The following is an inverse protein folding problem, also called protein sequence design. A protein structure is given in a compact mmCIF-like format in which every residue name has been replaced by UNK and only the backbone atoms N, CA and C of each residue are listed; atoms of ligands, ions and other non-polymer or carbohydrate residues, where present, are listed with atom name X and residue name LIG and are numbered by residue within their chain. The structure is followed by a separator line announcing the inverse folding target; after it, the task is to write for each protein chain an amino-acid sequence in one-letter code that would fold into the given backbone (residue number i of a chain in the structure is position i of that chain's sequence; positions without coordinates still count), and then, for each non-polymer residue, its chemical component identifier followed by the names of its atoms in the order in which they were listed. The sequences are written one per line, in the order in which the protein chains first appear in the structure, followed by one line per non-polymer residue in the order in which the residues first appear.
data_IF_178333200218
#
_entry.id   IF_178333200218
#
_cell.length_a   1.000
_cell.length_b   1.000
_cell.length_c   1.000
_cell.angle_alpha   90.00
_cell.angle_beta   90.00
_cell.angle_gamma   90.00
#
_symmetry.space_group_name_H-M   'P 1'
#
loop_
_entity.id
_entity.type
_entity.pdbx_description
1 polymer ?
#
# COMPACT_ATOMS: atom_id res chain seq x y z
N UNK A 1 -21.11 -35.10 -20.29
CA UNK A 1 -21.66 -34.12 -19.94
C UNK A 1 -21.10 -34.06 -18.36
N UNK A 2 -19.86 -33.46 -17.77
CA UNK A 2 -19.72 -33.31 -16.32
C UNK A 2 -20.99 -32.76 -15.03
N UNK A 3 -21.65 -33.78 -14.57
CA UNK A 3 -22.34 -33.04 -13.45
C UNK A 3 -22.14 -31.78 -12.87
N UNK A 4 -22.60 -30.83 -13.86
CA UNK A 4 -22.00 -29.66 -12.96
C UNK A 4 -22.58 -29.39 -11.25
N UNK A 5 -22.01 -29.49 -10.30
CA UNK A 5 -22.50 -29.82 -9.23
C UNK A 5 -23.31 -28.17 -8.38
N UNK A 6 -22.69 -27.58 -9.44
CA UNK A 6 -23.27 -26.15 -9.19
C UNK A 6 -24.61 -25.42 -9.54
N UNK A 7 -25.44 -26.85 -9.99
CA UNK A 7 -26.72 -26.19 -10.99
C UNK A 7 -27.76 -26.18 -9.52
N UNK A 8 -27.59 -26.32 -8.33
CA UNK A 8 -28.48 -26.08 -7.37
C UNK A 8 -28.00 -24.92 -6.48
N UNK A 9 -26.69 -24.72 -6.83
CA UNK A 9 -26.07 -23.21 -6.28
C UNK A 9 -26.52 -21.81 -6.93
N UNK A 10 -27.32 -22.74 -8.42
CA UNK A 10 -27.61 -21.20 -9.34
C UNK A 10 -28.02 -20.18 -9.14
N UNK A 11 -29.69 -21.42 -8.62
CA UNK A 11 -31.26 -20.43 -8.25
C UNK A 11 -30.35 -19.41 -6.80
N UNK A 12 -29.66 -19.85 -5.99
CA UNK A 12 -29.46 -19.14 -4.83
C UNK A 12 -27.99 -17.82 -5.07
N UNK A 13 -27.16 -17.73 -5.93
CA UNK A 13 -26.73 -17.22 -6.22
C UNK A 13 -27.40 -15.96 -7.33
N UNK A 14 -28.68 -16.15 -8.19
CA UNK A 14 -29.03 -15.49 -8.61
C UNK A 14 -30.18 -14.92 -7.85
N UNK A 15 -30.76 -15.79 -6.90
CA UNK A 15 -31.88 -14.60 -5.78
C UNK A 15 -30.83 -13.84 -5.21
N UNK A 16 -29.76 -14.20 -4.96
CA UNK A 16 -29.09 -13.07 -3.60
C UNK A 16 -28.57 -11.72 -4.21
N UNK A 17 -28.40 -11.47 -5.82
CA UNK A 17 -28.05 -10.88 -6.47
C UNK A 17 -26.64 -10.29 -5.73
N UNK A 18 -25.55 -10.80 -6.31
CA UNK A 18 -24.28 -10.92 -6.01
C UNK A 18 -23.83 -10.06 -7.12
N UNK A 19 -23.38 -8.56 -6.65
CA UNK A 19 -22.81 -7.83 -7.28
C UNK A 19 -21.50 -8.05 -7.20
N UNK A 20 -20.52 -7.44 -8.52
CA UNK A 20 -19.24 -7.79 -8.63
C UNK A 20 -18.45 -7.13 -8.21
N UNK A 21 -18.74 -6.63 -6.92
CA UNK A 21 -17.96 -6.24 -5.94
C UNK A 21 -17.66 -7.49 -4.81
N UNK A 22 -16.83 -8.60 -5.26
CA UNK A 22 -16.61 -9.90 -4.65
C UNK A 22 -15.71 -9.97 -3.51
N UNK A 23 -15.09 -9.12 -3.38
CA UNK A 23 -13.73 -8.47 -2.72
C UNK A 23 -14.71 -9.01 -1.00
N UNK A 24 -15.07 -9.98 -0.38
CA UNK A 24 -15.67 -10.15 1.01
C UNK A 24 -16.37 -11.29 0.96
N UNK A 25 -16.91 -11.43 -0.71
CA UNK A 25 -17.98 -12.27 -0.67
C UNK A 25 -17.44 -13.80 0.32
N UNK A 26 -18.27 -14.56 0.99
CA UNK A 26 -17.85 -16.12 1.32
C UNK A 26 -17.37 -17.08 0.63
N UNK A 27 -15.69 -17.55 0.86
CA UNK A 27 -15.50 -18.43 -0.55
C UNK A 27 -16.12 -19.42 -0.82
N UNK A 28 -17.41 -20.13 -0.04
CA UNK A 28 -17.96 -21.25 -0.68
C UNK A 28 -19.13 -20.69 -1.73
N UNK A 29 -19.62 -18.96 -1.83
CA UNK A 29 -20.27 -18.48 -2.95
C UNK A 29 -19.52 -19.25 -4.36
N UNK A 30 -20.96 -18.86 -5.19
CA UNK A 30 -20.87 -19.04 -6.61
C UNK A 30 -21.26 -17.60 -7.03
N UNK A 31 -20.43 -17.56 -7.99
CA UNK A 31 -20.38 -16.14 -9.09
C UNK A 31 -20.36 -16.65 -10.23
N UNK A 32 -20.86 -15.60 -11.53
CA UNK A 32 -20.62 -15.95 -13.07
C UNK A 32 -19.32 -15.53 -13.13
N UNK A 33 -18.94 -16.11 -14.12
CA UNK A 33 -17.38 -15.87 -14.43
C UNK A 33 -16.91 -14.86 -15.26
N UNK A 34 -18.33 -14.27 -15.89
CA UNK A 34 -18.35 -12.95 -16.28
C UNK A 34 -18.47 -11.82 -15.70
N UNK A 35 -19.31 -12.11 -14.37
CA UNK A 35 -19.34 -11.27 -12.98
C UNK A 35 -17.45 -11.08 -12.65
N UNK A 36 -17.12 -12.23 -12.17
CA UNK A 36 -15.71 -12.09 -11.75
C UNK A 36 -14.78 -11.45 -12.98
N UNK A 37 -14.75 -11.78 -14.07
CA UNK A 37 -13.66 -11.21 -14.79
C UNK A 37 -14.38 -8.77 -14.98
N UNK A 38 -15.39 -9.01 -15.06
CA UNK A 38 -15.78 -7.55 -15.23
C UNK A 38 -15.31 -6.67 -13.55
N UNK A 39 -14.78 -7.29 -12.58
CA UNK A 39 -14.17 -7.21 -11.21
C UNK A 39 -12.64 -6.66 -11.51
N UNK A 40 -11.67 -7.36 -12.82
CA UNK A 40 -10.76 -7.31 -13.02
C UNK A 40 -9.60 -8.03 -11.98
N UNK A 41 -10.29 -8.37 -10.48
CA UNK A 41 -9.59 -9.23 -9.46
C UNK A 41 -8.99 -10.87 -9.12
N UNK A 42 -9.36 -11.17 -10.51
CA UNK A 42 -9.25 -12.62 -10.55
C UNK A 42 -8.32 -12.88 -11.86
N UNK A 43 -7.60 -13.66 -11.41
CA UNK A 43 -7.06 -14.61 -12.48
C UNK A 43 -7.67 -15.04 -13.98
N UNK A 44 -7.16 -14.12 -14.56
CA UNK A 44 -7.91 -14.63 -16.10
C UNK A 44 -7.65 -15.86 -16.32
N UNK A 45 -6.20 -16.47 -16.27
CA UNK A 45 -5.73 -17.88 -17.06
C UNK A 45 -6.83 -18.76 -15.79
N UNK A 46 -6.82 -18.28 -14.29
CA UNK A 46 -7.85 -19.36 -13.78
C UNK A 46 -9.34 -18.99 -14.15
N UNK A 47 -9.74 -18.22 -14.73
CA UNK A 47 -11.23 -18.33 -15.31
C UNK A 47 -10.94 -18.53 -16.27
N UNK A 48 -10.02 -19.56 -17.23
CA UNK A 48 -9.95 -19.49 -19.02
C UNK A 48 -10.75 -20.52 -18.76
N UNK A 49 -10.72 -21.99 -18.09
CA UNK A 49 -11.51 -22.87 -18.46
C UNK A 49 -13.03 -22.99 -18.19
N UNK A 50 -13.51 -21.58 -17.66
CA UNK A 50 -14.73 -21.47 -17.36
C UNK A 50 -15.91 -21.26 -18.46
N UNK A 51 -17.07 -21.49 -19.13
CA UNK A 51 -17.49 -20.64 -20.05
C UNK A 51 -18.28 -19.37 -19.09
N UNK A 52 -18.50 -18.31 -20.28
CA UNK A 52 -19.25 -16.67 -19.57
C UNK A 52 -20.34 -17.19 -18.54
N UNK A 53 -20.89 -17.87 -18.65
CA UNK A 53 -22.30 -17.89 -17.87
C UNK A 53 -22.27 -19.26 -16.78
N UNK A 54 -21.12 -19.63 -16.82
CA UNK A 54 -20.43 -20.84 -16.04
C UNK A 54 -20.84 -20.08 -14.16
N UNK A 55 -21.14 -20.97 -13.61
CA UNK A 55 -21.23 -20.15 -11.81
C UNK A 55 -19.40 -20.77 -11.37
N UNK A 56 -18.75 -19.93 -10.60
CA UNK A 56 -17.10 -20.59 -10.14
C UNK A 56 -17.52 -20.47 -8.75
N UNK A 57 -17.29 -21.49 -8.19
CA UNK A 57 -17.05 -21.09 -6.32
C UNK A 57 -15.49 -20.41 -5.86
N UNK A 58 -15.76 -19.29 -5.23
CA UNK A 58 -14.41 -18.50 -5.28
C UNK A 58 -13.50 -19.15 -4.33
N UNK A 59 -13.19 -20.17 -3.70
CA UNK A 59 -12.66 -20.43 -3.26
C UNK A 59 -11.74 -21.40 -3.83
N UNK A 60 -12.32 -21.96 -5.03
CA UNK A 60 -11.77 -22.77 -6.21
C UNK A 60 -10.41 -21.69 -7.55
N UNK A 61 -10.81 -20.51 -7.61
CA UNK A 61 -9.95 -19.46 -8.45
C UNK A 61 -8.89 -18.63 -7.45
N UNK A 62 -8.21 -19.22 -7.87
CA UNK A 62 -6.99 -18.04 -7.44
C UNK A 62 -7.11 -16.26 -7.87
N UNK A 63 -7.22 -16.07 -7.05
CA UNK A 63 -7.04 -14.21 -6.66
C UNK A 63 -5.95 -13.80 -7.46
N UNK A 64 -6.36 -12.68 -8.39
CA UNK A 64 -5.36 -12.16 -8.77
C UNK A 64 -4.02 -11.40 -7.60
N UNK A 65 -3.23 -11.13 -8.27
CA UNK A 65 -2.13 -10.31 -7.31
C UNK A 65 -1.93 -9.10 -8.13
N UNK A 66 -1.59 -7.73 -6.76
CA UNK A 66 -1.38 -6.56 -7.09
C UNK A 66 0.06 -6.22 -6.53
N UNK A 67 0.92 -5.55 -7.74
CA UNK A 67 2.00 -5.16 -6.78
C UNK A 67 1.82 -3.91 -5.85
N UNK A 68 2.45 -3.87 -5.08
CA UNK A 68 2.78 -2.64 -4.30
C UNK A 68 4.01 -2.88 -3.46
N UNK A 69 4.13 -1.09 -3.95
CA UNK A 69 5.41 -0.74 -4.12
C UNK A 69 5.50 0.51 -3.17
N UNK A 70 6.79 0.37 -2.33
CA UNK A 70 6.88 1.28 -0.94
C UNK A 70 8.42 2.41 -1.31
N UNK A 71 8.09 3.43 -1.23
CA UNK A 71 9.76 3.95 -0.98
C UNK A 71 9.78 5.45 -0.28
N UNK A 72 10.93 5.77 0.32
CA UNK A 72 11.10 6.91 0.84
C UNK A 72 11.06 8.18 0.01
N UNK A 73 10.42 9.34 -0.03
CA UNK A 73 10.94 10.71 -0.68
C UNK A 73 12.24 10.44 -1.22
N UNK A 74 12.87 11.00 -2.81
CA UNK A 74 14.02 10.87 -3.05
C UNK A 74 15.20 11.87 -2.44
N UNK A 75 14.63 13.06 -1.78
CA UNK A 75 15.53 13.63 -1.39
C UNK A 75 16.44 13.38 -0.13
N UNK A 76 15.47 12.11 0.76
CA UNK A 76 15.65 11.75 2.00
C UNK A 76 16.15 10.27 1.89
N UNK A 77 16.36 9.77 1.16
CA UNK A 77 16.49 8.32 1.10
C UNK A 77 17.36 7.45 2.10
N UNK A 78 18.57 8.07 3.10
CA UNK A 78 18.94 7.97 4.09
C UNK A 78 18.68 8.27 5.38
N UNK A 79 17.72 8.96 6.10
CA UNK A 79 16.59 9.00 6.97
C UNK A 79 15.63 8.46 7.47
N UNK A 80 15.02 7.01 6.86
CA UNK A 80 14.47 6.14 6.71
C UNK A 80 14.64 4.87 6.36
N UNK A 81 13.75 4.09 6.75
CA UNK A 81 13.55 2.74 6.05
C UNK A 81 11.88 2.36 5.78
N UNK A 82 11.49 1.77 4.09
CA UNK A 82 10.51 1.27 4.72
C UNK A 82 10.37 -0.69 4.69
N UNK A 83 9.14 -0.88 5.30
CA UNK A 83 8.73 -2.35 5.05
C UNK A 83 7.27 -2.47 5.24
N UNK A 84 7.41 -3.76 4.27
CA UNK A 84 5.66 -4.35 3.84
C UNK A 84 5.73 -6.03 4.21
N UNK A 85 4.56 -5.88 5.09
CA UNK A 85 4.34 -6.95 5.70
C UNK A 85 5.65 -7.40 6.58
N UNK A 86 5.92 -6.51 7.07
CA UNK A 86 7.22 -7.36 8.23
C UNK A 86 8.66 -7.17 7.84
N UNK A 87 8.19 -7.93 5.99
CA UNK A 87 9.98 -8.11 5.02
C UNK A 87 10.94 -7.07 5.52
N UNK A 88 12.06 -7.47 4.82
CA UNK A 88 13.68 -6.57 4.69
C UNK A 88 13.01 -5.21 4.86
N UNK A 89 13.73 -4.08 5.39
CA UNK A 89 13.91 -2.85 5.54
C UNK A 89 15.14 -1.87 4.84
N UNK A 90 14.38 -1.04 4.29
CA UNK A 90 14.92 -0.45 2.94
C UNK A 90 14.67 0.79 2.48
N UNK A 91 15.63 1.31 1.42
CA UNK A 91 15.00 2.50 1.08
C UNK A 91 13.65 2.03 0.39
N UNK A 92 13.01 1.17 -0.18
CA UNK A 92 12.15 0.77 -0.90
C UNK A 92 11.98 -0.61 -0.06
N UNK A 93 10.81 -1.16 -0.76
CA UNK A 93 9.98 -2.45 -0.71
C UNK A 93 8.81 -2.45 -1.33
N UNK A 94 9.00 -4.02 -2.29
CA UNK A 94 8.17 -4.62 -2.74
C UNK A 94 7.51 -5.70 -3.07
N UNK A 95 6.23 -6.12 -3.04
CA UNK A 95 5.98 -7.10 -3.46
C UNK A 95 4.36 -7.74 -4.23
N UNK A 96 4.04 -8.94 -4.46
CA UNK A 96 3.22 -8.50 -5.25
C UNK A 96 2.20 -9.26 -4.26
N UNK A 97 0.96 -8.72 -3.77
CA UNK A 97 -0.02 -9.53 -2.76
C UNK A 97 -1.29 -9.55 -3.79
N UNK A 98 -1.62 -10.50 -2.36
CA UNK A 98 -3.49 -11.61 -3.54
C UNK A 98 -4.95 -10.36 -3.00
N UNK A 99 -4.85 -9.80 -3.99
CA UNK A 99 -6.38 -9.21 -3.95
C UNK A 99 -7.30 -9.54 -3.02
N UNK A 100 -7.56 -8.38 -2.57
CA UNK A 100 -8.53 -8.59 -0.59
C UNK A 100 -7.74 -9.05 0.31
N UNK A 101 -6.15 -9.31 0.45
CA UNK A 101 -5.40 -9.40 1.98
C UNK A 101 -5.03 -7.87 2.23
N UNK A 102 -5.01 -7.85 3.51
CA UNK A 102 -4.21 -6.37 4.05
C UNK A 102 -2.46 -6.58 3.95
N UNK A 103 -2.75 -5.50 3.95
CA UNK A 103 -1.13 -4.76 3.17
C UNK A 103 -0.38 -4.05 4.81
N UNK A 104 0.22 -4.17 5.12
CA UNK A 104 1.19 -3.61 6.38
C UNK A 104 2.03 -2.52 5.52
N UNK A 105 2.09 -0.75 5.34
CA UNK A 105 3.41 -0.67 5.17
C UNK A 105 3.93 -0.03 6.60
N UNK A 106 5.00 -0.35 6.69
CA UNK A 106 5.85 0.37 8.11
C UNK A 106 7.01 1.69 7.86
N UNK A 107 6.81 2.72 8.03
CA UNK A 107 8.22 3.25 7.85
C UNK A 107 8.86 4.06 9.15
N UNK A 108 10.15 3.38 9.53
CA UNK A 108 11.25 3.76 10.71
C UNK A 108 12.07 4.87 9.98
N UNK A 109 12.34 6.02 11.41
CA UNK A 109 13.52 7.07 11.12
C UNK A 109 14.60 6.53 11.50
N UNK A 110 15.54 7.26 11.02
CA UNK A 110 16.58 6.50 11.42
C UNK A 110 17.95 7.49 11.66
N UNK A 111 17.28 8.82 11.89
CA UNK A 111 17.54 10.00 12.41
C UNK A 111 16.95 10.78 13.57
N UNK A 112 17.63 11.23 14.65
CA UNK A 112 16.46 11.81 15.78
C UNK A 112 16.60 13.18 15.42
N UNK A 113 15.25 13.32 15.25
CA UNK A 113 14.80 14.86 14.69
C UNK A 113 14.06 15.38 13.66
N UNK A 114 14.32 13.87 12.82
CA UNK A 114 13.04 13.81 11.71
C UNK A 114 11.94 13.35 11.95
N UNK A 115 11.06 13.90 11.33
CA UNK A 115 9.42 13.93 11.12
C UNK A 115 8.93 13.31 10.20
N UNK A 116 8.29 11.82 10.41
CA UNK A 116 7.47 11.29 9.47
C UNK A 116 6.40 12.35 9.29
N UNK A 117 6.14 12.44 7.82
CA UNK A 117 4.82 13.40 7.81
C UNK A 117 3.62 12.55 7.43
N UNK A 118 3.93 11.73 6.15
CA UNK A 118 2.82 10.52 6.40
C UNK A 118 2.93 9.39 4.68
N UNK A 119 2.24 8.93 4.35
CA UNK A 119 2.22 7.67 3.41
C UNK A 119 1.27 8.46 2.49
N UNK A 120 1.65 8.83 1.25
CA UNK A 120 1.50 9.57 0.07
C UNK A 120 1.36 8.57 -0.94
N UNK A 121 -0.24 8.76 -1.91
CA UNK A 121 -0.24 7.75 -3.05
C UNK A 121 -0.26 9.05 -4.22
N UNK A 122 0.74 8.99 -4.72
CA UNK A 122 0.62 10.54 -5.70
C UNK A 122 1.03 12.16 -4.88
N UNK A 123 0.06 12.41 -5.14
CA UNK A 123 -0.04 13.79 -4.51
C UNK A 123 -0.67 13.70 -3.01
N UNK A 124 -1.37 12.84 -2.89
CA UNK A 124 -2.95 12.70 -1.90
C UNK A 124 -1.65 11.84 -0.70
N UNK A 125 -2.32 12.43 0.97
CA UNK A 125 -1.75 11.62 1.53
C UNK A 125 -2.78 10.67 2.09
N UNK A 126 -2.63 9.45 2.11
CA UNK A 126 -3.26 8.43 2.76
C UNK A 126 -3.70 8.14 4.21
N UNK A 127 -2.16 8.22 5.18
CA UNK A 127 -1.96 7.96 6.24
C UNK A 127 -1.13 8.91 6.59
N UNK A 128 -1.35 9.73 7.86
CA UNK A 128 -0.14 10.25 8.70
C UNK A 128 0.49 9.13 9.48
N UNK A 129 0.30 7.95 10.38
CA UNK A 129 0.69 6.85 10.97
C UNK A 129 1.91 6.27 9.93
N UNK A 130 3.30 6.40 10.65
CA UNK A 130 4.06 5.21 10.54
C UNK A 130 3.68 4.20 9.86
N UNK A 131 2.72 3.44 10.87
CA UNK A 131 2.20 2.05 10.35
C UNK A 131 0.59 2.27 9.70
N UNK A 132 0.47 1.65 8.72
CA UNK A 132 -0.55 1.85 7.47
C UNK A 132 -0.66 0.63 6.95
N UNK A 133 -2.19 -0.21 7.53
CA UNK A 133 -2.58 -0.91 6.95
C UNK A 133 -3.92 -0.04 6.33
N UNK A 134 -3.73 -1.34 4.94
CA UNK A 134 -4.96 -1.35 3.79
C UNK A 134 -5.33 -2.65 3.15
N UNK A 135 -6.10 -2.67 2.61
CA UNK A 135 -7.04 -4.08 1.54
C UNK A 135 -6.04 -3.77 0.37
N UNK A 136 -5.69 -4.58 -0.35
CA UNK A 136 -5.32 -4.71 -1.46
C UNK A 136 -6.21 -4.79 -2.51
N UNK A 137 -6.67 -3.69 -3.08
CA UNK A 137 -7.73 -3.63 -3.73
C UNK A 137 -7.40 -2.89 -5.55
N UNK A 138 -6.25 -3.01 -5.73
CA UNK A 138 -5.27 -2.43 -6.91
C UNK A 138 -3.85 -2.50 -6.63
N UNK A 139 -3.34 -1.91 -7.77
CA UNK A 139 -1.95 -1.85 -7.77
C UNK A 139 -1.54 -0.49 -6.86
N UNK A 140 -0.51 -0.48 -5.98
CA UNK A 140 -0.68 1.05 -5.66
C UNK A 140 1.30 0.78 -5.65
N UNK A 141 1.20 2.53 -5.27
CA UNK A 141 2.84 2.82 -4.70
C UNK A 141 2.97 4.24 -3.88
N UNK A 142 3.29 3.98 -3.03
CA UNK A 142 3.21 4.43 -1.86
C UNK A 142 4.09 5.58 -1.80
N UNK A 143 4.60 6.05 -0.92
CA UNK A 143 5.83 6.96 -0.60
C UNK A 143 5.66 7.60 1.12
N UNK A 144 7.01 6.95 1.55
CA UNK A 144 6.73 7.64 3.13
C UNK A 144 7.63 9.26 3.00
N UNK A 145 6.85 10.23 3.22
CA UNK A 145 7.30 11.45 3.18
C UNK A 145 7.78 11.77 4.68
N UNK A 146 9.54 12.05 4.41
CA UNK A 146 10.37 12.39 5.95
C UNK A 146 10.55 13.87 5.67
N UNK A 147 10.29 14.73 6.49
CA UNK A 147 11.16 15.72 6.72
C UNK A 147 12.30 16.05 7.85
N UNK A 148 12.98 16.81 7.85
CA UNK A 148 13.79 17.09 8.06
C UNK A 148 14.12 18.37 8.28
N UNK A 149 15.34 18.86 9.85
CA UNK A 149 16.24 20.39 9.87
C UNK A 149 17.15 20.03 10.81
N UNK A 150 18.98 19.88 10.07
CA UNK A 150 19.78 20.24 10.25
C UNK A 150 20.10 21.35 10.28
N UNK A 151 20.94 21.66 12.03
CA UNK A 151 21.45 22.95 11.80
C UNK A 151 22.77 22.42 12.73
N UNK A 152 24.17 23.42 11.99
CA UNK A 152 25.43 23.02 11.98
C UNK A 152 25.98 24.18 12.33
N UNK A 153 27.06 24.26 13.34
CA UNK A 153 27.17 23.97 14.45
C UNK A 153 25.51 23.75 15.24
N UNK A 154 25.40 23.27 16.67
CA UNK A 154 24.25 23.46 17.29
C UNK A 154 23.76 24.30 18.61
N UNK A 155 25.38 24.90 18.45
CA UNK A 155 25.77 25.50 19.56
C UNK A 155 26.67 26.89 19.50
N UNK A 156 26.76 27.56 18.95
CA UNK A 156 27.40 29.10 19.19
C UNK A 156 27.94 30.15 20.23
N UNK A 157 29.39 29.49 20.38
CA UNK A 157 29.87 30.00 21.72
C UNK A 157 30.44 31.45 21.52
N UNK A 158 30.31 32.61 22.26
CA UNK A 158 30.56 33.67 21.90
C UNK A 158 31.17 34.38 23.21
N UNK A 159 33.22 35.02 22.57
CA UNK A 159 33.66 35.42 23.81
C UNK A 159 33.22 36.87 24.14
N UNK A 160 33.54 37.53 25.59
CA UNK A 160 33.53 39.19 25.71
C UNK A 160 33.41 39.79 24.44
N UNK A 161 34.18 40.05 23.79
CA UNK A 161 34.57 40.49 22.55
C UNK A 161 33.16 40.57 21.46
N UNK A 162 32.60 39.17 21.35
CA UNK A 162 31.41 39.59 20.81
C UNK A 162 32.44 38.92 19.32
N UNK A 163 31.32 39.52 18.35
CA UNK A 163 31.40 39.25 16.79
C UNK A 163 30.32 38.81 16.16
N UNK A 164 30.65 37.64 15.09
CA UNK A 164 29.57 37.00 14.00
C UNK A 164 30.15 35.77 13.88
N UNK A 165 28.87 34.78 14.11
CA UNK A 165 29.59 33.39 13.97
C UNK A 165 28.24 32.65 13.32
N UNK A 166 28.39 32.01 11.90
CA UNK A 166 27.49 31.32 11.06
C UNK A 166 27.16 30.14 11.41
N UNK A 167 25.96 29.51 11.06
CA UNK A 167 25.46 28.22 10.84
C UNK A 167 24.71 27.85 9.78
N UNK A 168 24.83 26.70 9.52
CA UNK A 168 24.45 26.37 8.24
C UNK A 168 23.02 25.56 8.57
N UNK A 169 22.38 25.59 7.73
CA UNK A 169 21.05 24.70 8.06
C UNK A 169 20.98 23.97 6.59
N UNK A 170 20.38 22.73 7.06
CA UNK A 170 20.08 21.79 6.02
C UNK A 170 18.88 21.39 5.82
N UNK A 171 17.96 21.53 5.45
CA UNK A 171 16.43 21.36 5.48
C UNK A 171 15.63 21.12 4.06
N UNK A 172 14.26 20.09 4.29
CA UNK A 172 13.12 19.74 2.99
C UNK A 172 12.36 20.41 3.57
N UNK A 173 12.25 21.57 4.35
CA UNK A 173 11.03 22.19 4.83
C UNK A 173 11.01 24.31 5.03
N UNK A 174 10.41 24.33 4.81
CA UNK A 174 10.22 26.02 4.71
C UNK A 174 10.60 26.25 6.38
N UNK A 175 11.37 27.18 6.66
CA UNK A 175 11.82 27.49 7.94
C UNK A 175 11.75 28.90 7.85
N UNK A 176 11.96 29.39 8.97
CA UNK A 176 11.91 30.80 9.30
C UNK A 176 12.66 31.16 11.05
N UNK A 177 13.85 32.14 10.95
CA UNK A 177 14.75 33.05 12.09
C UNK A 177 13.04 33.72 12.56
N UNK A 178 12.90 33.76 14.27
CA UNK A 178 12.06 34.21 15.01
C UNK A 178 12.65 34.81 15.62
#
# INVERSE_FOLDING_TARGET
MANNPYAASKQAADTVGITPDVIGVPANNYVRKKELVATGKFDADALASYGNNDYVMLKDIAQGTFQVALSINSDVTSRGTVQLNGGAAGATASAEVSAGSQVTAKCNLTKSGDVFDGWYKGATKVSSSATYTFTATEAVSLVAKIFYLDVTPTSLDYDAAGGSKTFQVSTNVNWTVS
#
